data_IF_651455140562
#
_entry.id   IF_651455140562
#
_cell.length_a   1.000
_cell.length_b   1.000
_cell.length_c   1.000
_cell.angle_alpha   90.00
_cell.angle_beta   90.00
_cell.angle_gamma   90.00
#
_symmetry.space_group_name_H-M   'P 1'
#
loop_
_entity.id
_entity.type
_entity.pdbx_description
1 polymer ?
#
# COMPACT_ATOMS: atom_id res chain seq x y z
N UNK A 1 -1.72 10.65 -5.49
CA UNK A 1 -3.07 9.79 -5.34
C UNK A 1 -1.73 8.40 -5.27
N UNK A 2 -1.57 8.17 -4.32
CA UNK A 2 -0.19 6.54 -3.84
C UNK A 2 -1.52 5.40 -4.14
N UNK A 3 -0.97 4.43 -4.29
CA UNK A 3 -1.69 3.06 -4.62
C UNK A 3 -0.28 2.27 -4.41
N UNK A 4 -0.86 0.87 -4.23
CA UNK A 4 0.05 -0.44 -3.92
C UNK A 4 0.48 -0.48 -5.20
N UNK A 5 1.70 -1.03 -5.83
CA UNK A 5 2.62 -1.11 -6.67
C UNK A 5 1.74 -2.65 -7.76
N UNK A 6 0.47 -3.28 -6.73
CA UNK A 6 0.10 -4.61 -7.29
C UNK A 6 -1.18 -4.46 -7.00
N UNK A 7 -1.95 -5.06 -7.42
CA UNK A 7 -3.23 -4.96 -7.94
C UNK A 7 -3.99 -6.59 -7.75
N UNK A 8 -2.93 -7.33 -7.36
CA UNK A 8 -3.45 -8.97 -6.79
C UNK A 8 -2.30 -9.32 -5.74
N UNK A 9 -2.81 -10.47 -5.52
CA UNK A 9 -2.40 -10.95 -4.25
C UNK A 9 -0.62 -11.30 -4.50
N UNK A 10 0.36 -10.98 -3.63
CA UNK A 10 1.58 -11.25 -3.97
C UNK A 10 2.65 -11.79 -2.68
N UNK A 11 1.69 -12.33 -1.61
CA UNK A 11 2.00 -13.00 -0.25
C UNK A 11 2.28 -14.20 -0.59
N UNK A 12 3.42 -14.56 -0.75
CA UNK A 12 4.01 -16.33 -0.86
C UNK A 12 2.65 -17.35 -0.66
N UNK A 13 2.67 -18.25 -0.98
CA UNK A 13 1.44 -18.79 -0.42
C UNK A 13 -0.16 -18.68 -0.31
N UNK A 14 -0.38 -17.32 -1.05
CA UNK A 14 -1.82 -17.19 -1.05
C UNK A 14 -2.15 -17.54 -2.38
N UNK A 15 -3.37 -18.25 -2.75
CA UNK A 15 -4.18 -19.00 -3.94
C UNK A 15 -5.22 -17.83 -4.45
N UNK A 16 -5.15 -16.62 -3.66
CA UNK A 16 -6.16 -15.81 -4.07
C UNK A 16 -6.03 -14.97 -5.91
N UNK A 17 -6.62 -15.50 -6.75
CA UNK A 17 -6.58 -14.95 -7.96
C UNK A 17 -7.19 -13.98 -7.77
N UNK A 18 -8.61 -13.55 -7.18
CA UNK A 18 -9.26 -12.23 -7.64
C UNK A 18 -8.40 -11.26 -7.47
N UNK A 19 -8.46 -9.72 -7.84
CA UNK A 19 -8.24 -8.46 -7.31
C UNK A 19 -8.33 -8.30 -5.91
N UNK A 20 -7.02 -7.57 -5.39
CA UNK A 20 -7.00 -7.27 -4.11
C UNK A 20 -8.79 -5.76 -4.02
N UNK A 21 -8.81 -6.17 -2.97
CA UNK A 21 -10.06 -4.74 -2.56
C UNK A 21 -10.06 -3.61 -1.91
N UNK A 22 -10.54 -3.01 -2.46
CA UNK A 22 -10.27 -1.41 -1.33
C UNK A 22 -10.77 -1.65 0.11
N UNK A 23 -9.91 -1.41 1.14
CA UNK A 23 -9.87 -1.71 2.61
C UNK A 23 -11.03 -0.63 2.87
N UNK A 24 -10.07 0.68 2.46
CA UNK A 24 -11.02 1.62 3.46
C UNK A 24 -10.97 3.02 2.90
N UNK A 25 -11.29 3.16 1.50
CA UNK A 25 -11.74 3.76 0.69
C UNK A 25 -10.19 5.07 0.29
N UNK A 26 -10.37 6.23 0.06
CA UNK A 26 -9.59 7.35 -0.08
C UNK A 26 -8.80 7.61 1.00
N UNK A 27 -7.69 7.52 1.49
CA UNK A 27 -7.40 7.98 2.80
C UNK A 27 -6.50 9.49 2.43
N UNK A 28 -6.86 10.48 2.82
CA UNK A 28 -6.80 11.85 3.06
C UNK A 28 -5.05 11.91 3.82
N UNK A 29 -4.08 12.17 2.60
CA UNK A 29 -2.67 12.11 3.30
C UNK A 29 -1.96 13.56 2.71
N UNK A 30 -0.64 13.62 3.58
CA UNK A 30 0.11 15.16 2.95
C UNK A 30 1.51 14.35 2.37
N UNK A 31 1.69 14.58 0.85
CA UNK A 31 2.91 13.84 1.04
C UNK A 31 3.90 15.29 0.71
N UNK A 32 5.58 15.29 1.74
CA UNK A 32 6.18 16.16 1.51
C UNK A 32 7.42 16.06 0.17
N UNK A 33 7.50 16.82 -0.40
CA UNK A 33 8.32 16.37 -1.77
C UNK A 33 9.46 17.67 -1.60
N UNK A 34 10.35 17.41 -2.32
CA UNK A 34 11.30 18.09 -2.47
C UNK A 34 11.33 19.59 -3.22
N UNK A 35 10.36 19.32 -4.01
CA UNK A 35 10.38 20.53 -5.37
C UNK A 35 9.41 21.12 -4.57
N UNK A 36 8.08 20.98 -4.03
CA UNK A 36 6.56 21.56 -3.93
C UNK A 36 6.43 21.14 -2.50
N UNK A 37 7.20 21.06 -1.72
CA UNK A 37 6.78 21.31 -0.05
C UNK A 37 6.10 20.69 0.00
N UNK A 38 4.70 20.58 0.53
CA UNK A 38 4.05 19.77 1.75
C UNK A 38 2.99 19.84 0.29
N UNK A 39 2.23 18.63 0.20
CA UNK A 39 1.33 18.49 -0.91
C UNK A 39 0.25 17.65 -0.30
N UNK A 40 -1.28 17.96 -0.50
CA UNK A 40 -2.52 17.34 -0.50
C UNK A 40 -2.64 16.17 -1.37
N UNK A 41 -2.54 15.09 -1.06
CA UNK A 41 -2.96 13.97 -1.91
C UNK A 41 -4.31 12.77 -0.81
N UNK A 42 -4.26 11.34 -1.71
CA UNK A 42 -4.62 10.47 -0.85
C UNK A 42 -3.98 9.24 -1.14
N UNK A 43 -3.92 8.07 -0.05
CA UNK A 43 -3.81 7.43 -0.29
C UNK A 43 -4.57 5.84 -0.26
N UNK A 44 -4.09 4.98 -0.95
CA UNK A 44 -5.01 4.22 -1.00
C UNK A 44 -4.74 2.68 -0.11
N UNK A 45 -5.26 1.90 0.47
CA UNK A 45 -4.83 0.62 1.43
C UNK A 45 -5.60 -0.36 0.15
N UNK A 46 -5.04 -1.35 -0.34
CA UNK A 46 -5.49 -2.72 -0.85
C UNK A 46 -5.63 -4.20 0.04
N UNK A 47 -6.78 -4.70 0.51
CA UNK A 47 -6.41 -5.92 1.26
C UNK A 47 -6.64 -7.45 0.68
N UNK A 48 -6.50 -8.42 0.81
CA UNK A 48 -6.56 -9.64 -0.09
C UNK A 48 -7.35 -10.13 1.24
N UNK A 49 -8.10 -10.77 0.50
CA UNK A 49 -9.96 -11.38 1.58
C UNK A 49 -9.45 -12.71 1.84
N UNK A 50 -8.79 -13.07 1.29
CA UNK A 50 -7.85 -14.93 1.84
C UNK A 50 -6.94 -14.38 2.79
N UNK A 51 -6.04 -14.34 2.19
CA UNK A 51 -4.72 -14.30 3.69
C UNK A 51 -4.67 -13.22 4.32
N UNK A 52 -5.52 -11.93 4.65
CA UNK A 52 -5.76 -11.04 5.08
C UNK A 52 -4.94 -9.99 5.02
N UNK A 53 -3.27 -10.13 4.05
CA UNK A 53 -2.45 -9.11 3.75
C UNK A 53 -3.30 -7.38 3.16
N UNK A 54 -2.37 -6.51 4.36
CA UNK A 54 -2.76 -5.14 3.66
C UNK A 54 -1.47 -4.53 2.90
N UNK A 55 -2.19 -4.28 1.55
CA UNK A 55 -1.05 -3.48 0.54
C UNK A 55 -1.31 -2.29 0.73
N UNK A 56 0.34 -1.37 0.81
CA UNK A 56 0.00 -0.05 1.01
C UNK A 56 0.94 0.48 -0.29
N UNK A 57 1.33 1.51 -0.46
CA UNK A 57 2.34 2.08 -1.44
C UNK A 57 3.32 1.97 -1.32
N UNK A 58 4.32 1.51 -0.54
CA UNK A 58 5.56 0.80 -0.31
C UNK A 58 5.89 0.02 0.33
N UNK A 59 4.96 -0.48 1.11
CA UNK A 59 5.16 -2.28 1.96
C UNK A 59 3.81 -2.57 1.91
N UNK A 60 3.69 -3.84 2.38
CA UNK A 60 2.55 -5.05 2.76
C UNK A 60 2.29 -5.46 4.36
N UNK A 61 1.56 -5.67 4.66
CA UNK A 61 1.61 -5.99 5.74
C UNK A 61 0.77 -7.73 6.27
N UNK A 62 1.41 -8.98 6.39
CA UNK A 62 0.52 -9.78 6.65
C UNK A 62 0.78 -10.43 7.79
N UNK A 63 0.04 -10.80 8.27
CA UNK A 63 0.10 -12.08 10.11
C UNK A 63 1.60 -10.62 10.61
N UNK A 64 0.81 -9.65 11.10
CA UNK A 64 1.69 -8.17 11.28
C UNK A 64 2.91 -8.25 10.95
N UNK A 65 3.62 -8.94 10.27
CA UNK A 65 5.23 -8.47 9.33
C UNK A 65 4.54 -8.06 8.40
N UNK A 66 5.88 -6.53 8.77
CA UNK A 66 5.40 -5.67 7.15
C UNK A 66 6.82 -5.76 6.47
N UNK A 67 6.49 -5.78 5.04
CA UNK A 67 7.95 -6.22 4.35
C UNK A 67 7.75 -5.37 3.19
N UNK A 68 8.64 -4.37 2.51
CA UNK A 68 8.71 -3.93 1.79
C UNK A 68 8.88 -3.75 0.35
N UNK A 69 8.49 -3.56 -0.46
CA UNK A 69 8.68 -4.10 -2.05
C UNK A 69 9.99 -3.78 -2.47
N UNK A 70 10.96 -4.67 -3.05
CA UNK A 70 11.65 -4.60 -3.86
C UNK A 70 12.29 -2.89 -4.22
N UNK A 71 13.50 -2.38 -4.45
CA UNK A 71 13.40 -1.13 -4.99
C UNK A 71 13.51 -0.30 -4.44
N UNK A 72 13.73 1.10 -5.22
CA UNK A 72 13.75 2.19 -3.85
C UNK A 72 12.42 2.97 -3.95
N UNK A 73 11.37 2.84 -3.58
CA UNK A 73 10.02 3.72 -3.03
C UNK A 73 10.23 5.30 -3.25
N UNK A 74 9.33 5.67 -4.29
CA UNK A 74 9.28 7.45 -4.82
C UNK A 74 8.32 7.52 -3.67
N UNK A 75 7.58 7.29 -2.60
CA UNK A 75 7.74 8.14 -1.63
C UNK A 75 7.63 6.79 -0.48
N UNK A 76 7.87 7.33 0.90
CA UNK A 76 7.60 6.52 1.98
C UNK A 76 6.74 6.77 3.22
N UNK A 77 6.04 5.72 3.21
CA UNK A 77 4.72 6.19 4.38
C UNK A 77 5.25 5.87 5.88
N UNK A 78 5.53 7.33 6.53
CA UNK A 78 6.20 7.14 7.99
C UNK A 78 5.27 7.46 9.30
N UNK A 79 3.97 7.24 8.41
CA UNK A 79 3.03 7.09 9.84
C UNK A 79 1.74 6.86 9.37
N UNK A 80 0.45 7.06 9.93
CA UNK A 80 -0.42 6.84 9.68
C UNK A 80 -2.08 7.50 10.65
#
# INVERSE_FOLDING_TARGET
TLFPPTKQCTTPGCLNLNLLKNKDGLRKVVLFTLSDGACATYAVHLHCSQCKATYYNNYFVCNGLRTYYAGIPNAIQVGE
#
